data_IF_180521189774
#
_entry.id   IF_180521189774
#
_cell.length_a   1.000
_cell.length_b   1.000
_cell.length_c   1.000
_cell.angle_alpha   90.00
_cell.angle_beta   90.00
_cell.angle_gamma   90.00
#
_symmetry.space_group_name_H-M   'P 1'
#
loop_
_entity.id
_entity.type
_entity.pdbx_description
1 polymer ?
#
# COMPACT_ATOMS: atom_id res chain seq x y z
N UNK A 1 39.53 62.75 -23.75
CA UNK A 1 38.56 61.82 -22.77
C UNK A 1 38.06 60.90 -23.21
N UNK A 2 38.69 59.57 -22.04
CA UNK A 2 38.36 58.18 -22.87
C UNK A 2 37.23 57.70 -21.61
N UNK A 3 36.01 57.61 -22.72
CA UNK A 3 34.56 56.90 -22.16
C UNK A 3 34.97 55.84 -21.83
N UNK A 4 34.90 55.61 -20.03
CA UNK A 4 34.90 53.79 -19.76
C UNK A 4 33.38 53.45 -19.92
N UNK A 5 33.00 52.44 -20.61
CA UNK A 5 31.92 51.70 -20.45
C UNK A 5 32.01 50.58 -19.18
N UNK A 6 31.07 50.82 -18.59
CA UNK A 6 30.74 49.66 -17.07
C UNK A 6 29.57 48.76 -17.73
N UNK A 7 30.58 47.87 -17.62
CA UNK A 7 30.20 46.62 -18.02
C UNK A 7 28.91 46.25 -17.39
N UNK A 8 27.33 45.87 -16.74
CA UNK A 8 26.50 45.77 -15.76
C UNK A 8 26.81 44.30 -15.89
N UNK A 9 27.30 43.14 -14.93
CA UNK A 9 27.34 41.75 -15.17
C UNK A 9 26.20 41.80 -14.70
N UNK A 10 24.85 41.22 -15.35
CA UNK A 10 23.38 40.65 -14.55
C UNK A 10 23.79 39.00 -14.04
N UNK A 11 23.73 39.00 -12.55
CA UNK A 11 24.15 37.45 -12.43
C UNK A 11 22.28 37.69 -12.19
N UNK A 12 22.45 35.79 -13.41
CA UNK A 12 21.29 35.29 -13.42
C UNK A 12 20.87 34.40 -12.15
N UNK A 13 19.94 35.22 -11.63
CA UNK A 13 19.44 33.81 -10.47
C UNK A 13 19.27 32.69 -10.47
N UNK A 14 19.70 31.43 -10.00
CA UNK A 14 19.75 30.27 -10.32
C UNK A 14 18.18 30.20 -10.22
N UNK A 15 17.42 29.63 -11.51
CA UNK A 15 15.84 29.01 -11.72
C UNK A 15 15.69 28.21 -10.93
N UNK A 16 14.27 28.31 -10.00
CA UNK A 16 14.09 26.67 -9.01
C UNK A 16 14.06 25.84 -9.59
N UNK A 17 14.20 24.85 -9.44
CA UNK A 17 13.89 23.47 -10.09
C UNK A 17 12.80 23.15 -10.05
N UNK A 18 11.81 22.56 -11.19
CA UNK A 18 10.63 22.36 -11.04
C UNK A 18 11.00 20.91 -10.06
N UNK A 19 10.17 20.47 -9.42
CA UNK A 19 9.61 20.12 -8.08
C UNK A 19 9.86 18.31 -9.46
N UNK A 20 10.16 17.22 -8.92
CA UNK A 20 9.97 15.74 -9.62
C UNK A 20 8.76 15.10 -9.99
N UNK A 21 8.47 15.04 -10.82
CA UNK A 21 7.21 14.31 -11.43
C UNK A 21 7.11 12.81 -11.20
N UNK A 22 6.40 12.38 -9.86
CA UNK A 22 6.77 10.92 -9.57
C UNK A 22 5.97 10.18 -10.26
N UNK A 23 6.20 8.69 -10.55
CA UNK A 23 5.84 7.71 -11.33
C UNK A 23 5.35 6.39 -10.15
N UNK A 24 4.38 6.28 -10.19
CA UNK A 24 3.93 4.95 -9.13
C UNK A 24 5.42 3.98 -9.28
N UNK A 25 5.61 4.01 -7.52
CA UNK A 25 6.65 3.24 -7.15
C UNK A 25 6.82 1.84 -7.11
N UNK A 26 5.85 1.42 -7.59
CA UNK A 26 5.58 -0.19 -7.73
C UNK A 26 5.67 -0.98 -8.90
N UNK A 27 5.49 -1.97 -9.05
CA UNK A 27 5.18 -3.05 -10.30
C UNK A 27 3.80 -3.21 -10.11
N UNK A 28 2.81 -2.74 -9.81
CA UNK A 28 1.44 -2.89 -9.51
C UNK A 28 0.27 -2.23 -9.95
N UNK A 29 -0.75 -2.96 -10.35
CA UNK A 29 -2.09 -2.05 -10.94
C UNK A 29 -2.62 -1.68 -9.51
N UNK A 30 -2.64 -0.09 -9.22
CA UNK A 30 -2.97 0.60 -7.99
C UNK A 30 -4.57 0.05 -7.73
N UNK A 31 -5.10 0.40 -6.95
CA UNK A 31 -6.89 -0.21 -6.36
C UNK A 31 -6.80 -1.32 -6.82
N UNK A 32 -6.19 -2.29 -6.95
CA UNK A 32 -6.28 -3.67 -7.71
C UNK A 32 -5.54 -4.65 -6.29
N UNK A 33 -4.01 -4.60 -7.17
CA UNK A 33 -2.47 -5.85 -6.47
C UNK A 33 -2.16 -4.54 -5.59
N UNK A 34 -2.41 -3.27 -5.40
CA UNK A 34 -1.88 -2.65 -4.20
C UNK A 34 -2.80 -1.19 -3.92
N UNK A 35 -2.54 -0.47 -2.88
CA UNK A 35 -3.39 0.54 -2.25
C UNK A 35 -2.63 1.28 -1.46
N UNK A 36 -3.11 2.77 -1.75
CA UNK A 36 -2.27 3.55 -0.13
C UNK A 36 -3.20 3.51 0.72
N UNK A 37 -2.54 3.04 1.64
CA UNK A 37 -2.92 2.76 3.15
C UNK A 37 -3.25 4.29 4.25
N UNK A 38 -1.88 4.50 3.97
CA UNK A 38 -1.36 5.41 4.76
C UNK A 38 -0.90 6.52 3.96
N UNK A 39 -1.21 8.10 4.42
CA UNK A 39 -0.42 9.22 3.54
C UNK A 39 0.32 9.72 4.63
N UNK A 40 1.07 11.09 3.91
CA UNK A 40 1.70 11.99 4.99
C UNK A 40 1.02 12.48 5.97
N UNK A 41 1.24 12.40 7.21
CA UNK A 41 0.99 13.52 8.45
C UNK A 41 0.68 14.80 8.09
N UNK A 42 -0.20 15.28 7.95
CA UNK A 42 -1.26 16.50 8.02
C UNK A 42 -0.89 17.37 9.48
N UNK A 43 -1.00 16.41 10.22
CA UNK A 43 -1.27 17.25 11.37
C UNK A 43 -0.24 17.78 12.39
N UNK A 44 0.40 18.87 12.75
CA UNK A 44 1.49 19.32 13.78
C UNK A 44 1.03 18.21 14.69
N UNK A 45 -0.13 18.13 15.77
CA UNK A 45 -0.17 17.91 17.06
C UNK A 45 -0.25 16.16 16.70
N UNK A 46 -0.50 15.64 18.18
CA UNK A 46 -0.72 14.27 18.17
C UNK A 46 -1.63 13.33 17.51
N UNK A 47 -2.48 14.08 17.08
CA UNK A 47 -3.63 13.25 16.24
C UNK A 47 -3.07 12.79 14.72
N UNK A 48 -3.84 12.63 13.88
CA UNK A 48 -3.47 12.05 12.46
C UNK A 48 -4.25 12.91 11.81
N UNK A 49 -3.97 13.47 10.15
CA UNK A 49 -4.44 13.43 9.04
C UNK A 49 -3.85 13.50 7.97
N UNK A 50 -4.53 13.07 6.59
CA UNK A 50 -4.39 13.19 5.39
C UNK A 50 -4.49 14.53 4.62
N UNK A 51 -3.88 14.42 3.34
CA UNK A 51 -4.05 15.43 2.89
C UNK A 51 -5.08 16.00 2.71
N UNK A 52 -6.40 15.58 2.54
CA UNK A 52 -7.35 15.64 2.65
C UNK A 52 -8.29 16.09 3.39
N UNK A 53 -7.71 16.18 4.85
CA UNK A 53 -8.48 16.24 6.21
C UNK A 53 -9.21 15.03 6.77
N UNK A 54 -8.49 13.94 6.30
CA UNK A 54 -9.05 12.50 6.18
C UNK A 54 -8.32 12.08 7.25
N UNK A 55 -8.81 10.48 8.06
CA UNK A 55 -7.57 9.92 8.83
C UNK A 55 -6.76 8.96 8.32
N UNK A 56 -6.74 8.90 7.14
CA UNK A 56 -6.06 7.69 6.20
C UNK A 56 -4.35 8.13 6.41
N UNK A 57 -4.02 8.62 8.00
CA UNK A 57 -2.08 8.82 8.62
C UNK A 57 -1.87 7.52 9.55
N UNK A 58 -1.21 8.30 10.25
CA UNK A 58 -0.69 8.01 11.12
C UNK A 58 0.24 9.05 11.84
N UNK A 59 0.11 9.30 13.36
CA UNK A 59 0.75 10.32 13.88
C UNK A 59 2.18 10.32 13.56
N UNK A 60 2.67 11.67 12.72
CA UNK A 60 4.47 11.63 12.36
C UNK A 60 4.99 10.91 11.19
N UNK A 61 3.80 10.07 10.51
CA UNK A 61 3.92 9.71 9.00
C UNK A 61 4.18 10.67 8.44
N UNK A 62 6.00 10.39 7.57
CA UNK A 62 6.72 10.58 7.16
C UNK A 62 6.69 10.42 5.76
N UNK A 63 5.69 9.92 5.28
CA UNK A 63 5.50 9.23 3.78
C UNK A 63 4.57 8.27 3.32
N UNK A 64 4.22 8.15 1.76
CA UNK A 64 3.02 7.38 1.66
C UNK A 64 3.42 5.66 1.83
N UNK A 65 2.68 4.80 2.64
CA UNK A 65 2.40 3.78 2.70
C UNK A 65 1.66 2.86 1.53
N UNK A 66 2.30 2.05 0.48
CA UNK A 66 1.67 1.73 -0.56
C UNK A 66 1.73 0.07 -0.22
N UNK A 67 0.56 -0.61 -0.04
CA UNK A 67 0.15 -1.45 0.84
C UNK A 67 0.11 -2.94 -0.59
N UNK A 68 0.36 -3.85 0.23
CA UNK A 68 0.27 -5.06 -1.03
C UNK A 68 -0.59 -6.03 -0.27
N UNK A 69 -1.53 -6.95 -0.69
CA UNK A 69 -2.43 -7.08 -0.41
C UNK A 69 -2.54 -8.63 0.82
N UNK A 70 -1.21 -8.91 0.70
CA UNK A 70 -0.76 -10.04 1.71
C UNK A 70 0.40 -10.36 1.49
N UNK A 71 1.13 -11.22 2.65
CA UNK A 71 2.47 -12.30 2.36
C UNK A 71 2.75 -12.59 1.42
N UNK A 72 1.71 -13.13 0.86
CA UNK A 72 1.94 -14.17 -0.63
C UNK A 72 1.90 -13.55 -1.42
N UNK A 73 1.49 -12.01 -1.95
CA UNK A 73 1.70 -11.22 -2.97
C UNK A 73 3.52 -10.39 -2.85
N UNK A 74 3.95 -10.26 -1.74
CA UNK A 74 4.71 -10.20 -1.00
C UNK A 74 6.23 -11.18 -1.66
N UNK A 75 5.89 -12.34 -1.20
CA UNK A 75 6.77 -13.50 -1.64
C UNK A 75 6.31 -13.88 -3.22
N UNK A 76 5.65 -14.00 -3.61
CA UNK A 76 5.51 -13.72 -4.82
C UNK A 76 6.40 -12.92 -5.70
N UNK A 77 6.98 -11.40 -5.34
CA UNK A 77 7.91 -10.52 -5.78
C UNK A 77 6.90 -9.28 -6.61
N UNK A 78 6.78 -8.16 -5.44
CA UNK A 78 6.31 -6.83 -6.11
C UNK A 78 7.68 -6.07 -6.30
N UNK A 79 8.24 -5.84 -7.48
CA UNK A 79 9.12 -4.72 -7.89
C UNK A 79 8.61 -3.61 -7.00
N UNK A 80 10.01 -2.83 -6.46
CA UNK A 80 9.91 -1.35 -6.08
C UNK A 80 11.07 -0.93 -7.01
N UNK A 81 10.26 0.31 -7.80
CA UNK A 81 10.27 0.57 -8.96
C UNK A 81 11.15 2.70 -8.74
N UNK A 82 12.20 2.99 -9.49
CA UNK A 82 12.45 4.51 -9.11
C UNK A 82 11.40 5.22 -9.58
N UNK A 83 10.70 6.63 -8.82
CA UNK A 83 9.15 7.14 -9.47
C UNK A 83 10.02 8.56 -10.31
N UNK A 84 11.25 8.63 -9.79
CA UNK A 84 11.67 9.65 -10.91
C UNK A 84 13.18 9.20 -10.81
N UNK A 85 14.02 9.72 -12.46
CA UNK A 85 15.01 9.65 -12.30
C UNK A 85 15.66 10.35 -11.56
N UNK A 86 17.05 9.37 -11.51
CA UNK A 86 18.37 10.46 -10.17
C UNK A 86 19.42 9.09 -10.03
N UNK A 87 20.16 9.63 -9.04
CA UNK A 87 20.97 9.24 -8.39
C UNK A 87 20.94 8.16 -7.21
N UNK A 88 21.29 7.19 -7.00
CA UNK A 88 21.12 6.17 -5.92
C UNK A 88 22.52 6.55 -4.83
N UNK A 89 21.83 7.71 -3.75
CA UNK A 89 23.06 8.20 -2.60
C UNK A 89 23.21 7.29 -1.76
N UNK A 90 22.22 6.61 -1.05
CA UNK A 90 23.00 5.53 -0.29
C UNK A 90 21.64 4.37 -0.18
N UNK A 91 21.81 2.89 0.28
CA UNK A 91 21.44 2.05 0.38
C UNK A 91 21.72 1.11 1.64
N UNK A 92 20.45 0.24 2.10
CA UNK A 92 21.13 -0.52 3.52
C UNK A 92 20.24 -1.52 2.96
N UNK A 93 20.34 -2.78 3.01
CA UNK A 93 20.43 -4.07 2.99
C UNK A 93 20.93 -5.21 4.28
N UNK A 94 20.10 -6.12 4.41
CA UNK A 94 20.04 -6.97 5.32
C UNK A 94 19.84 -7.15 6.75
N UNK A 95 18.41 -6.29 7.15
CA UNK A 95 17.54 -6.32 8.42
C UNK A 95 16.16 -6.93 7.62
N UNK A 96 16.46 -8.48 8.20
CA UNK A 96 15.10 -9.18 8.58
C UNK A 96 13.99 -8.85 7.80
N UNK A 97 12.75 -9.82 7.32
CA UNK A 97 11.93 -9.20 6.82
C UNK A 97 10.61 -10.21 7.81
N UNK A 98 10.78 -9.43 8.77
CA UNK A 98 9.89 -9.71 10.25
C UNK A 98 8.95 -8.98 10.61
N UNK A 99 7.27 -9.34 10.61
CA UNK A 99 6.75 -8.01 11.32
C UNK A 99 7.01 -7.76 12.91
N UNK A 100 7.00 -6.80 13.30
CA UNK A 100 7.34 -6.39 14.62
C UNK A 100 6.15 -6.92 15.47
N UNK A 101 6.36 -7.16 16.48
CA UNK A 101 5.96 -6.71 17.68
C UNK A 101 6.68 -6.58 18.86
N UNK A 102 5.72 -6.58 19.82
CA UNK A 102 6.20 -5.84 21.42
C UNK A 102 7.85 -7.00 21.88
N UNK A 103 8.00 -8.27 21.23
CA UNK A 103 9.25 -8.75 22.02
C UNK A 103 10.57 -8.31 21.24
N UNK A 104 10.21 -8.26 19.60
CA UNK A 104 11.30 -7.82 18.99
C UNK A 104 11.52 -6.25 18.59
N UNK A 105 10.63 -5.43 19.03
CA UNK A 105 10.47 -3.96 18.45
C UNK A 105 11.96 -3.58 19.31
N UNK A 106 13.15 -3.43 19.89
CA UNK A 106 14.20 -3.38 20.38
C UNK A 106 15.41 -3.33 19.53
N UNK A 107 14.99 -4.78 18.52
CA UNK A 107 16.06 -4.59 17.60
C UNK A 107 15.85 -3.58 16.19
N UNK A 108 15.12 -2.85 16.43
CA UNK A 108 14.79 -2.16 14.61
C UNK A 108 14.70 -0.63 15.28
N UNK A 109 14.90 -0.66 16.63
CA UNK A 109 15.34 1.27 16.73
C UNK A 109 16.35 1.40 16.16
N UNK A 110 16.53 2.78 15.68
CA UNK A 110 17.52 3.50 14.64
C UNK A 110 17.36 2.67 13.26
N UNK A 111 16.76 1.46 13.28
CA UNK A 111 16.22 1.06 11.18
C UNK A 111 14.64 0.74 11.29
N UNK A 112 13.96 1.48 11.93
CA UNK A 112 12.52 1.58 11.58
C UNK A 112 12.33 1.65 10.19
N UNK A 113 13.54 2.64 9.04
CA UNK A 113 13.22 2.50 7.51
C UNK A 113 13.42 0.57 7.37
N UNK A 114 13.85 -0.22 7.66
CA UNK A 114 14.48 -1.91 7.31
C UNK A 114 15.29 -1.66 6.36
N UNK A 115 15.34 -2.23 5.24
CA UNK A 115 15.87 -2.27 3.75
C UNK A 115 15.79 -0.97 3.05
N UNK A 116 16.47 -0.59 2.54
CA UNK A 116 16.15 1.04 1.90
C UNK A 116 17.06 1.63 0.42
N UNK A 117 16.28 2.30 -0.39
CA UNK A 117 17.05 3.09 -1.50
C UNK A 117 17.11 4.38 -0.80
N UNK A 118 17.52 5.07 -1.05
CA UNK A 118 17.51 6.69 -1.13
C UNK A 118 18.15 7.24 -2.24
N UNK A 119 17.20 7.92 -3.19
CA UNK A 119 17.66 8.98 -4.66
C UNK A 119 17.95 10.21 -4.52
N UNK A 120 18.77 10.55 -5.04
CA UNK A 120 19.04 12.02 -4.77
C UNK A 120 18.61 12.28 -6.69
N UNK A 121 17.71 13.44 -6.60
CA UNK A 121 16.93 14.08 -7.97
C UNK A 121 17.75 15.39 -7.78
N UNK A 122 18.73 15.87 -7.45
CA UNK A 122 18.82 16.81 -7.63
C UNK A 122 18.54 17.68 -6.73
N UNK A 123 18.95 19.25 -7.25
CA UNK A 123 18.66 20.69 -5.92
C UNK A 123 17.69 20.23 -5.11
N UNK A 124 18.35 19.48 -4.19
CA UNK A 124 17.25 18.71 -2.80
C UNK A 124 16.75 17.59 -2.64
N UNK A 125 15.99 18.08 -4.01
CA UNK A 125 14.91 16.39 -4.23
C UNK A 125 15.20 15.29 -3.57
N UNK A 126 14.63 14.35 -2.94
CA UNK A 126 15.33 12.99 -2.80
C UNK A 126 13.83 12.41 -2.49
N UNK A 127 13.66 10.66 -2.67
CA UNK A 127 12.99 10.35 -2.51
C UNK A 127 13.74 8.78 -1.60
N UNK A 128 12.98 8.00 -0.76
CA UNK A 128 13.37 7.35 0.55
C UNK A 128 12.36 5.85 0.04
N UNK A 129 12.63 4.30 0.06
CA UNK A 129 12.04 3.44 -0.47
C UNK A 129 12.00 2.76 0.70
N UNK A 130 11.42 3.11 1.95
CA UNK A 130 11.96 1.54 2.97
C UNK A 130 11.12 0.46 3.03
N UNK A 131 11.20 -0.44 3.66
CA UNK A 131 10.85 -1.91 4.02
C UNK A 131 11.14 -2.63 2.84
N UNK A 132 11.63 -2.65 2.39
CA UNK A 132 12.46 -3.36 1.32
C UNK A 132 12.60 -4.76 1.52
N UNK A 133 12.22 -6.15 1.19
CA UNK A 133 12.58 -7.05 1.02
C UNK A 133 14.61 -7.51 0.75
N UNK A 134 15.21 -8.31 2.36
CA UNK A 134 16.08 -8.40 2.53
C UNK A 134 16.65 -9.15 1.17
N UNK A 135 18.15 -8.79 0.79
CA UNK A 135 18.59 -8.97 -0.71
C UNK A 135 17.82 -8.72 -1.85
N UNK A 136 17.22 -8.01 -1.68
CA UNK A 136 16.44 -8.11 -3.28
C UNK A 136 16.97 -6.41 -3.90
N UNK A 137 17.94 -5.52 -3.09
CA UNK A 137 18.38 -4.73 -4.00
C UNK A 137 19.18 -4.73 -5.01
N UNK A 138 18.81 -4.27 -5.93
CA UNK A 138 19.30 -4.32 -7.41
C UNK A 138 20.65 -3.17 -8.09
N UNK A 139 20.62 -2.18 -6.70
CA UNK A 139 21.36 -1.21 -7.28
C UNK A 139 22.40 -0.29 -5.76
N UNK A 140 23.39 0.16 -6.06
CA UNK A 140 24.17 0.15 -5.18
C UNK A 140 24.64 2.50 -5.46
N UNK A 141 25.16 2.90 -4.56
CA UNK A 141 25.54 4.03 -4.31
C UNK A 141 26.16 4.61 -5.76
N UNK A 142 25.78 5.85 -6.12
CA UNK A 142 26.52 6.52 -7.50
C UNK A 142 25.88 5.85 -8.41
N UNK A 143 24.84 5.06 -8.68
CA UNK A 143 24.23 4.55 -9.68
C UNK A 143 23.41 5.26 -10.31
N UNK A 144 23.08 6.17 -11.42
CA UNK A 144 22.02 6.54 -12.54
C UNK A 144 20.79 5.39 -12.30
N UNK A 145 19.55 6.10 -12.28
CA UNK A 145 18.26 5.34 -12.63
C UNK A 145 17.56 6.48 -13.43
N UNK A 146 16.23 5.42 -14.26
CA UNK A 146 15.53 6.42 -14.82
C UNK A 146 14.39 6.36 -13.94
N UNK A 147 13.32 6.67 -14.16
CA UNK A 147 11.95 6.39 -13.71
C UNK A 147 11.34 5.05 -14.19
N UNK A 148 11.07 3.90 -13.43
CA UNK A 148 10.62 2.94 -13.78
C UNK A 148 11.72 2.10 -13.29
N UNK A 149 12.88 1.95 -13.12
CA UNK A 149 14.21 1.38 -13.12
C UNK A 149 14.00 0.43 -11.89
N UNK A 150 14.33 -0.56 -12.03
CA UNK A 150 14.21 -1.65 -10.67
C UNK A 150 15.44 -1.50 -9.89
N UNK A 151 14.58 -1.18 -8.39
CA UNK A 151 15.29 -1.01 -7.10
C UNK A 151 15.70 -1.97 -6.39
N UNK A 152 14.79 -2.96 -6.03
CA UNK A 152 14.43 -4.57 -5.29
C UNK A 152 13.00 -4.80 -5.23
N UNK A 153 12.55 -5.49 -4.13
CA UNK A 153 11.30 -5.70 -4.26
C UNK A 153 10.82 -4.96 -2.69
N UNK A 154 9.31 -4.90 -2.63
CA UNK A 154 8.73 -5.06 -1.71
C UNK A 154 9.19 -5.93 -0.47
N UNK A 155 9.23 -5.76 0.50
CA UNK A 155 9.29 -6.61 1.66
C UNK A 155 8.23 -6.32 2.86
N UNK A 156 9.38 -6.47 4.18
CA UNK A 156 8.71 -6.66 5.71
C UNK A 156 9.66 -6.40 6.71
N UNK A 157 10.69 -5.99 6.58
CA UNK A 157 11.94 -5.11 6.99
C UNK A 157 11.76 -3.93 7.64
N UNK A 158 11.98 -3.94 9.06
CA UNK A 158 12.16 -2.61 9.80
C UNK A 158 10.70 -2.56 10.70
N UNK A 159 10.41 -1.38 10.85
CA UNK A 159 8.94 -1.09 11.76
C UNK A 159 7.88 -1.29 11.01
N UNK A 160 7.60 -2.55 10.70
CA UNK A 160 5.87 -2.73 10.08
C UNK A 160 5.89 -4.26 10.25
N UNK A 161 4.47 -4.56 9.93
CA UNK A 161 3.82 -5.37 10.33
C UNK A 161 2.95 -6.28 9.35
N UNK A 162 2.85 -5.32 8.24
CA UNK A 162 2.19 -5.29 6.93
C UNK A 162 3.07 -5.29 5.59
N UNK A 163 3.32 -6.28 4.87
CA UNK A 163 3.94 -6.35 3.61
C UNK A 163 3.86 -4.62 2.48
N UNK A 164 4.31 -3.93 2.57
CA UNK A 164 4.21 -2.35 2.08
C UNK A 164 5.47 -1.59 1.73
N UNK A 165 5.92 -0.92 0.31
CA UNK A 165 6.74 -0.01 0.44
C UNK A 165 6.16 1.12 0.75
N UNK A 166 6.71 2.06 2.16
CA UNK A 166 6.90 3.57 2.55
C UNK A 166 7.92 4.19 1.55
N UNK A 167 7.30 5.31 1.29
CA UNK A 167 7.62 6.05 -0.29
C UNK A 167 7.79 7.52 0.95
N UNK A 168 8.83 7.93 1.38
CA UNK A 168 9.98 9.15 1.65
C UNK A 168 9.71 10.44 0.83
N UNK A 169 8.75 11.24 0.17
CA UNK A 169 9.64 12.68 -0.36
C UNK A 169 10.02 13.27 0.52
N UNK A 170 11.26 14.06 0.03
CA UNK A 170 11.91 14.74 0.74
C UNK A 170 13.03 16.65 -0.14
N UNK A 171 12.54 17.17 -0.09
CA UNK A 171 13.01 18.85 -0.04
C UNK A 171 13.96 19.37 0.89
N UNK A 172 15.09 20.00 0.61
CA UNK A 172 16.23 19.91 1.11
C UNK A 172 16.15 19.75 2.99
N UNK A 173 15.77 18.21 2.78
CA UNK A 173 16.07 17.07 4.36
C UNK A 173 14.67 17.20 4.84
N UNK A 174 13.57 18.15 4.23
CA UNK A 174 12.01 18.30 4.63
C UNK A 174 11.28 17.77 4.28
N UNK A 175 10.40 16.46 4.72
CA UNK A 175 9.55 16.05 4.29
C UNK A 175 8.06 16.50 3.60
N UNK A 176 8.07 16.52 2.59
CA UNK A 176 7.35 16.74 1.55
C UNK A 176 5.92 15.73 1.04
N UNK A 177 4.97 16.08 1.23
CA UNK A 177 3.64 15.65 1.21
C UNK A 177 3.09 15.30 -0.76
N UNK A 178 3.60 14.22 -1.17
CA UNK A 178 3.21 14.15 -2.69
C UNK A 178 2.27 14.33 -3.34
N UNK A 179 1.50 14.56 -2.20
CA UNK A 179 -0.33 15.08 -3.00
C UNK A 179 -0.48 16.05 -2.74
N UNK A 180 0.22 16.97 -1.98
CA UNK A 180 -0.08 18.25 -1.69
C UNK A 180 1.34 18.98 -1.11
N UNK A 181 2.06 18.89 -2.23
CA UNK A 181 3.44 19.37 -1.82
C UNK A 181 3.55 21.14 -1.17
N UNK A 182 2.80 21.46 -1.43
CA UNK A 182 2.44 22.90 -1.02
C UNK A 182 1.39 23.14 0.68
N UNK A 183 1.57 22.37 0.97
CA UNK A 183 0.52 22.58 2.31
C UNK A 183 1.18 22.49 3.59
N UNK A 184 2.48 22.04 3.90
CA UNK A 184 3.49 21.94 4.94
C UNK A 184 2.90 20.77 5.56
N UNK A 185 2.19 21.52 7.02
CA UNK A 185 1.76 20.78 7.52
C UNK A 185 0.21 20.92 7.85
N UNK A 186 -0.30 21.29 7.04
CA UNK A 186 -2.01 21.75 6.51
C UNK A 186 -2.78 20.58 5.59
N UNK A 187 -3.96 20.55 5.51
CA UNK A 187 -4.90 19.44 4.93
C UNK A 187 -5.46 20.33 4.00
N UNK A 188 -6.15 19.96 2.98
CA UNK A 188 -7.38 20.52 2.33
C UNK A 188 -6.84 21.77 1.40
N UNK A 189 -5.71 21.84 1.01
CA UNK A 189 -5.17 23.09 -0.08
C UNK A 189 -5.85 22.76 -1.38
N UNK A 190 -5.74 21.61 -1.76
CA UNK A 190 -5.88 21.30 -3.10
C UNK A 190 -4.74 21.42 -4.25
N UNK A 191 -3.46 21.83 -3.63
CA UNK A 191 -2.28 22.19 -4.58
C UNK A 191 -1.68 21.31 -6.14
N UNK A 192 -1.09 21.60 -6.65
CA UNK A 192 -0.71 20.40 -7.28
C UNK A 192 -0.33 19.50 -7.00
N UNK A 193 -0.37 18.07 -7.18
CA UNK A 193 0.15 17.00 -7.05
C UNK A 193 1.38 16.63 -7.31
N UNK A 194 2.55 16.07 -7.02
CA UNK A 194 3.98 16.19 -7.52
C UNK A 194 3.68 14.19 -8.55
N UNK A 195 2.73 13.76 -8.72
CA UNK A 195 2.65 12.13 -8.81
C UNK A 195 2.11 12.50 -10.90
N UNK A 196 3.11 11.89 -11.27
CA UNK A 196 2.91 12.20 -12.93
C UNK A 196 1.15 11.53 -13.83
N UNK A 197 0.77 10.66 -12.57
CA UNK A 197 -0.11 10.20 -12.80
C UNK A 197 -1.75 10.57 -11.86
N UNK A 198 -2.64 9.78 -12.11
CA UNK A 198 -3.79 10.20 -11.11
C UNK A 198 -4.00 9.15 -10.52
N UNK A 199 -3.87 9.04 -8.89
CA UNK A 199 -3.77 8.14 -8.18
C UNK A 199 -5.20 8.66 -7.18
N UNK A 200 -6.00 8.11 -7.48
CA UNK A 200 -7.66 8.52 -7.16
C UNK A 200 -7.38 8.18 -5.45
N UNK A 201 -8.07 8.91 -4.47
CA UNK A 201 -8.43 8.82 -3.18
C UNK A 201 -9.08 7.59 -3.03
N UNK A 202 -8.59 6.28 -2.17
CA UNK A 202 -9.58 5.01 -1.78
C UNK A 202 -10.02 5.61 -0.07
N UNK A 203 -11.47 6.15 0.25
CA UNK A 203 -10.93 6.50 1.85
C UNK A 203 -11.21 5.09 2.23
N UNK A 204 -11.70 4.08 1.78
CA UNK A 204 -11.79 2.70 2.05
C UNK A 204 -11.72 1.58 1.18
N UNK A 205 -11.84 0.52 1.01
CA UNK A 205 -11.51 -0.66 0.11
C UNK A 205 -11.39 -2.36 0.71
N UNK A 206 -10.97 -3.08 -0.13
CA UNK A 206 -10.96 -4.54 -0.17
C UNK A 206 -9.32 -4.54 -0.20
N UNK A 207 -8.36 -5.41 0.33
CA UNK A 207 -7.59 -5.59 0.26
C UNK A 207 -7.79 -7.14 -0.37
N UNK A 208 -8.15 -7.84 -0.04
CA UNK A 208 -8.41 -9.34 -0.61
C UNK A 208 -9.52 -10.13 -0.47
N UNK A 209 -10.25 -10.71 -0.89
CA UNK A 209 -11.05 -11.84 -0.99
C UNK A 209 -10.59 -13.10 -1.25
N UNK A 210 -11.00 -14.48 -0.39
CA UNK A 210 -10.65 -15.77 -0.36
C UNK A 210 -11.63 -16.72 0.34
N UNK A 211 -11.77 -17.75 -0.59
CA UNK A 211 -12.43 -19.01 0.01
C UNK A 211 -11.32 -19.94 1.12
N UNK A 212 -12.18 -20.06 2.01
CA UNK A 212 -11.50 -20.97 3.58
C UNK A 212 -11.99 -21.94 3.76
N UNK A 213 -11.06 -23.51 3.94
CA UNK A 213 -12.11 -24.45 4.37
C UNK A 213 -12.70 -24.66 6.22
N UNK A 214 -12.43 -23.60 7.47
CA UNK A 214 -12.91 -22.86 8.11
C UNK A 214 -13.01 -21.62 8.06
N UNK A 215 -13.90 -20.75 9.50
CA UNK A 215 -13.61 -19.33 9.49
C UNK A 215 -12.00 -19.35 9.97
N UNK A 216 -11.27 -18.53 9.20
CA UNK A 216 -9.78 -18.57 9.14
C UNK A 216 -9.64 -17.26 10.70
N UNK A 217 -8.20 -17.70 10.69
CA UNK A 217 -7.34 -16.65 11.77
C UNK A 217 -7.39 -15.31 11.24
N UNK A 218 -7.65 -14.16 11.99
CA UNK A 218 -7.20 -12.83 11.09
C UNK A 218 -5.62 -12.77 10.29
N UNK A 219 -4.87 -13.59 11.34
CA UNK A 219 -3.26 -13.40 10.74
C UNK A 219 -3.23 -14.14 9.70
N UNK A 220 -3.97 -15.36 9.41
CA UNK A 220 -3.91 -16.02 8.64
C UNK A 220 -4.52 -15.29 7.04
N UNK A 221 -5.31 -14.23 7.31
CA UNK A 221 -6.56 -13.57 5.86
C UNK A 221 -4.85 -12.48 5.45
N UNK A 222 -4.21 -12.11 6.48
CA UNK A 222 -3.36 -11.17 6.48
C UNK A 222 -2.08 -11.57 5.83
N UNK A 223 -1.63 -12.43 6.19
CA UNK A 223 -0.68 -13.66 5.42
C UNK A 223 -1.35 -14.43 4.20
N UNK A 224 -2.26 -14.44 3.47
CA UNK A 224 -2.90 -15.21 2.65
C UNK A 224 -3.02 -16.36 3.05
N UNK A 225 -2.84 -17.20 4.01
CA UNK A 225 -2.67 -18.57 3.88
C UNK A 225 -3.79 -19.12 4.51
N UNK A 226 -5.22 -18.45 4.60
CA UNK A 226 -6.53 -18.92 4.65
C UNK A 226 -7.15 -19.02 3.15
N UNK A 227 -6.11 -18.40 2.44
CA UNK A 227 -6.72 -18.56 1.10
C UNK A 227 -6.72 -19.80 0.26
N UNK A 228 -7.63 -21.05 -0.39
CA UNK A 228 -7.19 -21.97 -0.45
C UNK A 228 -8.39 -22.03 -2.31
N UNK A 229 -7.10 -22.63 -2.94
CA UNK A 229 -7.24 -22.56 -4.56
C UNK A 229 -8.28 -23.87 -4.95
N UNK A 230 -8.19 -25.20 -4.05
CA UNK A 230 -8.61 -26.09 -4.33
C UNK A 230 -8.93 -26.68 -2.65
N UNK A 231 -10.65 -27.74 -2.92
CA UNK A 231 -11.09 -27.86 -1.21
C UNK A 231 -11.65 -29.43 -1.29
N UNK A 232 -11.51 -29.82 -0.53
CA UNK A 232 -12.22 -31.54 -0.93
C UNK A 232 -13.88 -31.43 -0.77
N UNK A 233 -14.75 -32.36 -0.86
CA UNK A 233 -16.21 -31.77 -0.83
C UNK A 233 -16.48 -31.91 0.37
N UNK A 234 -16.10 -32.11 1.36
CA UNK A 234 -16.31 -32.94 2.44
C UNK A 234 -15.98 -31.33 3.80
N UNK A 235 -15.43 -30.65 2.97
CA UNK A 235 -14.80 -29.48 3.78
C UNK A 235 -15.79 -28.25 3.61
N UNK A 236 -15.83 -27.63 4.88
CA UNK A 236 -16.92 -26.01 5.03
C UNK A 236 -16.39 -25.46 3.85
N UNK A 237 -17.21 -24.34 3.12
CA UNK A 237 -17.19 -23.49 2.48
C UNK A 237 -17.40 -22.45 2.55
N UNK A 238 -16.01 -21.36 3.20
CA UNK A 238 -16.31 -20.04 3.58
C UNK A 238 -15.45 -18.96 3.11
N UNK A 239 -16.55 -17.95 2.72
CA UNK A 239 -15.97 -17.08 1.52
C UNK A 239 -15.31 -15.55 2.44
N UNK A 240 -13.90 -14.87 2.76
CA UNK A 240 -13.77 -14.32 3.60
C UNK A 240 -13.89 -12.69 2.46
N UNK A 241 -13.84 -11.74 3.29
CA UNK A 241 -13.37 -10.39 2.71
C UNK A 241 -12.37 -9.79 3.73
N UNK A 242 -11.13 -8.79 3.19
CA UNK A 242 -10.32 -8.08 3.73
C UNK A 242 -10.66 -6.81 3.67
N UNK A 243 -10.96 -6.17 4.81
CA UNK A 243 -11.24 -4.93 4.15
C UNK A 243 -10.14 -3.75 5.15
N UNK A 244 -10.01 -3.08 4.54
CA UNK A 244 -9.40 -1.44 5.27
C UNK A 244 -10.22 -0.34 5.25
N UNK A 245 -9.89 0.63 6.26
CA UNK A 245 -10.23 1.96 6.39
C UNK A 245 -11.95 1.56 6.35
N UNK A 246 -12.51 0.71 7.30
CA UNK A 246 -13.74 0.53 7.32
C UNK A 246 -14.41 1.74 8.63
N UNK A 247 -15.67 2.47 8.12
CA UNK A 247 -16.45 3.23 9.04
C UNK A 247 -17.52 3.11 9.35
N UNK A 248 -18.30 3.63 10.40
CA UNK A 248 -19.78 2.94 10.63
C UNK A 248 -20.08 3.17 9.74
N UNK A 249 -21.19 2.35 9.65
CA UNK A 249 -22.52 2.24 8.61
C UNK A 249 -21.70 1.69 6.77
N UNK A 250 -20.63 1.56 6.48
CA UNK A 250 -20.45 0.43 5.97
C UNK A 250 -20.81 -0.70 5.77
N UNK A 251 -21.09 -1.08 4.69
CA UNK A 251 -21.83 -2.91 4.68
C UNK A 251 -21.13 -3.12 3.46
N UNK A 252 -20.72 -4.69 4.17
CA UNK A 252 -19.54 -5.65 3.18
C UNK A 252 -20.69 -6.63 2.81
N UNK A 253 -20.94 -7.10 1.60
CA UNK A 253 -21.86 -7.85 0.76
C UNK A 253 -20.74 -9.31 0.47
N UNK A 254 -20.82 -10.51 0.86
CA UNK A 254 -20.56 -11.78 0.74
C UNK A 254 -21.10 -12.27 0.11
N UNK A 255 -21.26 -12.80 -1.07
CA UNK A 255 -21.92 -14.28 -1.63
C UNK A 255 -21.19 -14.93 -2.72
N UNK A 256 -21.74 -16.54 -2.81
CA UNK A 256 -20.72 -17.68 -3.47
C UNK A 256 -22.01 -18.10 -4.22
N UNK A 257 -21.23 -18.98 -5.31
CA UNK A 257 -21.95 -19.49 -6.32
C UNK A 257 -21.22 -20.49 -6.42
N UNK A 258 -21.82 -21.62 -6.71
CA UNK A 258 -21.67 -22.87 -7.53
C UNK A 258 -21.92 -23.83 -8.32
N UNK A 259 -21.33 -24.44 -9.06
CA UNK A 259 -22.31 -25.38 -10.05
C UNK A 259 -23.55 -25.66 -10.44
N UNK A 260 -24.26 -25.50 -9.28
CA UNK A 260 -25.75 -25.61 -9.09
C UNK A 260 -26.37 -24.00 -8.63
N UNK A 261 -25.89 -23.32 -9.00
CA UNK A 261 -26.04 -21.65 -8.82
C UNK A 261 -25.51 -21.15 -7.33
N UNK A 262 -26.34 -20.10 -6.55
CA UNK A 262 -26.61 -19.63 -5.77
C UNK A 262 -26.15 -20.20 -4.08
N UNK A 263 -25.08 -20.62 -3.47
CA UNK A 263 -24.74 -21.26 -2.04
C UNK A 263 -25.27 -20.11 -1.24
N UNK A 264 -24.96 -18.91 -1.03
CA UNK A 264 -25.27 -18.22 -0.04
C UNK A 264 -24.84 -17.14 -0.28
N UNK A 265 -25.87 -15.85 0.01
CA UNK A 265 -25.47 -14.30 -0.07
C UNK A 265 -25.67 -13.80 1.48
N UNK A 266 -24.90 -12.95 1.72
CA UNK A 266 -25.36 -12.02 3.13
C UNK A 266 -24.47 -10.68 2.90
N UNK A 267 -25.03 -9.53 3.76
CA UNK A 267 -24.98 -8.40 3.64
C UNK A 267 -24.35 -8.30 5.46
N UNK A 268 -23.44 -7.65 5.95
CA UNK A 268 -22.93 -7.45 6.97
C UNK A 268 -22.56 -5.77 7.04
N UNK A 269 -23.50 -5.37 8.22
CA UNK A 269 -23.16 -3.94 9.20
C UNK A 269 -21.46 -3.65 9.66
N UNK A 270 -20.80 -3.06 9.29
CA UNK A 270 -19.60 -2.66 9.62
C UNK A 270 -20.16 -1.13 10.60
N UNK A 271 -20.07 -1.50 12.35
CA UNK A 271 -20.59 -0.48 12.79
C UNK A 271 -19.41 0.09 13.81
N UNK A 272 -18.38 -0.20 13.62
CA UNK A 272 -17.08 0.25 14.37
C UNK A 272 -15.73 0.68 13.54
N UNK A 273 -15.06 2.11 13.43
CA UNK A 273 -14.20 2.11 12.64
C UNK A 273 -13.27 1.28 12.70
N UNK A 274 -12.53 0.35 11.72
CA UNK A 274 -11.65 -0.45 11.71
C UNK A 274 -10.38 -0.15 10.77
N UNK A 275 -9.26 -0.24 10.85
CA UNK A 275 -7.90 0.71 10.39
C UNK A 275 -7.68 -1.15 9.07
N UNK A 276 -8.16 -2.25 9.88
CA UNK A 276 -8.35 -3.40 9.21
C UNK A 276 -9.07 -4.33 9.56
N UNK A 277 -9.73 -5.48 9.14
CA UNK A 277 -10.94 -6.00 9.16
C UNK A 277 -11.30 -7.29 8.06
N UNK A 278 -11.36 -8.59 8.55
CA UNK A 278 -12.15 -9.13 8.07
C UNK A 278 -13.86 -9.74 8.41
N UNK A 279 -14.24 -10.01 7.46
CA UNK A 279 -15.73 -10.59 7.51
C UNK A 279 -15.88 -11.81 6.80
N UNK A 280 -16.34 -13.10 7.73
CA UNK A 280 -16.67 -14.08 6.65
C UNK A 280 -17.82 -14.97 6.64
N UNK A 281 -18.01 -15.47 6.01
CA UNK A 281 -19.39 -16.39 5.88
C UNK A 281 -19.50 -17.48 5.42
N UNK A 282 -19.98 -18.67 5.71
CA UNK A 282 -19.71 -20.01 5.42
C UNK A 282 -20.35 -20.96 5.31
N UNK A 283 -20.66 -22.24 5.04
CA UNK A 283 -21.45 -23.08 5.59
C UNK A 283 -20.78 -24.74 5.19
N UNK A 284 -21.05 -25.58 6.41
CA UNK A 284 -20.77 -27.09 6.29
C UNK A 284 -21.42 -27.48 4.64
N UNK A 285 -20.59 -28.43 4.69
CA UNK A 285 -20.40 -29.04 3.34
C UNK A 285 -22.21 -30.24 3.46
N UNK A 286 -22.63 -29.94 2.56
CA UNK A 286 -24.01 -31.11 2.38
C UNK A 286 -24.11 -31.81 2.78
N UNK A 287 -25.38 -33.00 2.99
CA UNK A 287 -24.83 -34.73 3.07
C UNK A 287 -24.51 -34.79 1.28
N UNK A 288 -23.43 -35.61 1.43
CA UNK A 288 -22.73 -36.21 -0.16
C UNK A 288 -21.71 -35.20 -0.92
N UNK A 289 -21.18 -33.78 0.32
CA UNK A 289 -20.37 -32.86 -0.23
C UNK A 289 -20.78 -32.00 -1.07
N UNK A 290 -20.13 -31.62 -1.53
CA UNK A 290 -20.19 -30.00 -2.75
C UNK A 290 -19.99 -30.89 -3.44
N UNK A 291 -20.76 -30.40 -4.57
CA UNK A 291 -20.23 -30.96 -6.19
C UNK A 291 -18.87 -30.58 -6.81
N UNK A 292 -18.34 -31.27 -7.47
CA UNK A 292 -17.43 -30.54 -7.45
C UNK A 292 -17.10 -30.47 -9.31
N UNK A 293 -16.17 -29.09 -9.39
CA UNK A 293 -16.18 -27.89 -9.78
C UNK A 293 -15.84 -26.64 -9.43
N UNK A 294 -15.79 -25.67 -10.25
CA UNK A 294 -15.47 -24.50 -10.11
C UNK A 294 -16.56 -23.68 -9.46
N UNK A 295 -16.22 -22.78 -8.05
CA UNK A 295 -17.26 -21.93 -7.23
C UNK A 295 -16.08 -20.58 -7.20
N UNK A 296 -17.20 -19.58 -7.41
CA UNK A 296 -16.90 -18.23 -7.45
C UNK A 296 -17.20 -17.34 -6.58
N UNK A 297 -16.61 -16.36 -5.69
CA UNK A 297 -17.09 -15.33 -4.44
C UNK A 297 -16.92 -14.35 -5.07
N UNK A 298 -18.24 -13.30 -4.17
CA UNK A 298 -18.18 -11.96 -5.18
C UNK A 298 -18.35 -11.76 -3.51
N UNK A 299 -17.12 -10.68 -3.33
CA UNK A 299 -17.39 -9.27 -1.60
C UNK A 299 -17.55 -8.22 -2.77
N UNK A 300 -17.93 -7.42 -2.02
CA UNK A 300 -18.93 -5.82 -2.56
C UNK A 300 -18.27 -4.97 -1.20
N UNK A 301 -17.84 -3.70 -0.67
CA UNK A 301 -17.83 -2.98 0.24
C UNK A 301 -19.02 -1.61 0.06
N UNK A 302 -19.83 -1.60 0.55
CA UNK A 302 -20.75 -0.03 0.23
C UNK A 302 -20.46 0.90 1.25
N UNK A 303 -20.30 2.10 0.81
CA UNK A 303 -20.56 3.49 1.70
C UNK A 303 -21.85 3.96 1.66
N UNK A 304 -22.67 4.12 2.15
CA UNK A 304 -24.00 4.36 1.54
C UNK A 304 -24.49 3.89 0.90
N UNK A 305 -25.20 4.37 -0.35
CA UNK A 305 -25.44 3.57 -2.11
C UNK A 305 -24.27 3.47 -2.53
N UNK A 306 -23.05 4.19 -2.38
CA UNK A 306 -21.98 4.34 -3.38
C UNK A 306 -20.94 2.56 -3.00
N UNK A 307 -20.73 1.83 -4.22
CA UNK A 307 -19.94 0.40 -4.26
C UNK A 307 -18.71 1.35 -4.04
N UNK A 308 -17.68 0.81 -2.77
CA UNK A 308 -16.20 1.68 -2.84
C UNK A 308 -15.66 0.36 -3.72
N UNK A 309 -15.60 -0.67 -3.44
CA UNK A 309 -15.02 -1.89 -3.91
C UNK A 309 -15.36 -3.32 -4.20
N UNK A 310 -14.50 -3.70 -5.12
CA UNK A 310 -15.22 -5.57 -4.84
C UNK A 310 -14.11 -5.96 -5.67
N UNK A 311 -14.56 -7.47 -4.92
CA UNK A 311 -13.05 -8.51 -5.12
C UNK A 311 -14.04 -10.11 -5.70
N UNK A 312 -13.34 -10.68 -6.01
CA UNK A 312 -13.51 -12.02 -6.36
C UNK A 312 -12.52 -13.26 -6.03
N UNK A 313 -12.84 -13.91 -5.25
CA UNK A 313 -12.28 -15.09 -5.08
C UNK A 313 -12.76 -16.39 -5.48
N UNK A 314 -11.96 -17.47 -6.16
CA UNK A 314 -12.27 -18.72 -7.20
C UNK A 314 -11.42 -19.87 -6.26
N UNK A 315 -12.56 -20.89 -6.36
CA UNK A 315 -12.00 -22.40 -5.60
C UNK A 315 -12.53 -23.22 -6.45
N UNK A 316 -11.51 -24.16 -6.81
CA UNK A 316 -11.94 -25.44 -7.26
C UNK A 316 -12.17 -26.66 -6.04
N UNK A 317 -13.82 -27.20 -6.24
CA UNK A 317 -13.72 -28.72 -5.77
C UNK A 317 -13.82 -29.69 -6.35
N UNK A 318 -12.79 -30.66 -5.85
CA UNK A 318 -12.24 -31.74 -6.08
C UNK A 318 -12.30 -33.21 -5.18
N UNK A 319 -11.95 -34.05 -5.42
CA UNK A 319 -11.33 -35.46 -4.88
C UNK A 319 -9.87 -35.33 -5.07
#
# INVERSE_FOLDING_TARGET
MRAGALALLLAAAPAAADPPRLALPLACEYGRTCVIEDYVDADPGPDQRDYTCGIKSRDDHRGVDFMLPDLAAMEAGVAVLAAAPGVVAAVRDGVEDTPVTPGNRGRIEGRECGNAVRLDHGQGWQTLYCHMKRGSLTVAPGRRVRTGDVLGAVGLSGLTNAPHLHLGVLHEGRIVDPFDPGAGRTCGTGGPTLWAVDLPYHAAGLFTAGFSDGVPAFADVQSGAARRMTMAPDAALVLYGHVFHAEPGDRLGLEAQGPQGEIFRQEIALDDPEVQLYRAVGRKAPPGGWPEGAYRGHVRLWRGETLIATRHADVAVRR
#
